data_IF_827334973515
#
_entry.id   IF_827334973515
#
_cell.length_a   1.000
_cell.length_b   1.000
_cell.length_c   1.000
_cell.angle_alpha   90.00
_cell.angle_beta   90.00
_cell.angle_gamma   90.00
#
_symmetry.space_group_name_H-M   'P 1'
#
loop_
_entity.id
_entity.type
_entity.pdbx_description
1 polymer ?
#
# COMPACT_ATOMS: atom_id res chain seq x y z
N UNK A 1 3.88 4.67 -4.35
CA UNK A 1 4.23 5.49 -3.52
C UNK A 1 5.36 6.48 -3.57
N UNK A 2 6.72 5.38 -3.52
CA UNK A 2 7.73 6.35 -3.82
C UNK A 2 7.79 7.01 -5.22
N UNK A 3 7.45 6.63 -6.20
CA UNK A 3 7.28 7.62 -7.28
C UNK A 3 6.96 9.21 -7.33
N UNK A 4 5.92 9.36 -6.22
CA UNK A 4 5.18 10.73 -5.80
C UNK A 4 6.38 10.98 -4.18
N UNK A 5 7.68 10.74 -4.21
CA UNK A 5 8.58 11.05 -3.33
C UNK A 5 7.75 10.81 -1.64
N UNK A 6 7.01 9.68 -1.36
CA UNK A 6 6.29 9.14 -0.45
C UNK A 6 7.36 7.86 -0.60
N UNK A 7 8.21 7.61 0.68
CA UNK A 7 9.39 6.41 0.84
C UNK A 7 8.03 5.24 1.50
N UNK A 8 8.24 4.04 0.96
CA UNK A 8 7.68 3.39 1.33
C UNK A 8 8.45 1.95 0.64
N UNK A 9 8.38 0.95 1.55
CA UNK A 9 9.37 -0.53 1.39
C UNK A 9 8.54 -1.54 1.54
N UNK A 10 8.30 -2.53 1.01
CA UNK A 10 7.30 -4.30 0.68
C UNK A 10 8.07 -4.98 1.86
N UNK A 11 7.74 -5.15 2.47
CA UNK A 11 7.71 -6.22 3.71
C UNK A 11 7.71 -7.59 3.43
N UNK A 12 8.14 -8.38 3.45
CA UNK A 12 7.55 -10.13 3.08
C UNK A 12 6.82 -10.22 4.19
N UNK A 13 5.64 -11.10 4.93
CA UNK A 13 5.35 -11.73 5.93
C UNK A 13 6.02 -12.61 6.47
N UNK A 14 6.82 -13.66 5.82
CA UNK A 14 7.69 -14.41 6.22
C UNK A 14 8.96 -13.66 6.47
N UNK A 15 9.21 -12.73 6.06
CA UNK A 15 10.48 -12.28 7.03
C UNK A 15 10.25 -11.14 8.11
N UNK A 16 8.72 -10.70 8.02
CA UNK A 16 8.89 -9.77 8.79
C UNK A 16 8.54 -10.39 10.90
N UNK A 17 8.22 -11.46 10.45
CA UNK A 17 8.72 -11.97 12.25
C UNK A 17 9.78 -12.73 12.41
N UNK A 18 10.90 -12.86 11.58
CA UNK A 18 12.37 -13.01 11.38
C UNK A 18 13.13 -11.92 11.59
N UNK A 19 12.48 -10.76 11.87
CA UNK A 19 13.44 -9.42 11.95
C UNK A 19 13.29 -8.36 10.80
N UNK A 20 12.84 -9.00 9.74
CA UNK A 20 12.70 -7.39 8.86
C UNK A 20 11.86 -6.38 9.60
N UNK A 21 10.76 -6.50 10.23
CA UNK A 21 9.93 -5.58 11.06
C UNK A 21 11.30 -5.06 11.59
N UNK A 22 12.02 -5.17 11.93
CA UNK A 22 13.43 -4.45 12.42
C UNK A 22 13.50 -3.11 11.30
N UNK A 23 12.83 -2.96 10.29
CA UNK A 23 12.64 -1.56 9.56
C UNK A 23 11.64 -0.45 10.03
N UNK A 24 10.67 -1.11 10.72
CA UNK A 24 9.69 0.37 10.96
C UNK A 24 10.39 0.62 12.01
N UNK A 25 9.69 1.94 12.07
CA UNK A 25 10.02 2.76 13.63
C UNK A 25 8.65 3.89 13.88
N UNK A 26 9.00 4.03 14.87
CA UNK A 26 7.17 4.88 15.62
C UNK A 26 7.44 6.40 14.43
N UNK A 27 5.83 6.44 14.22
CA UNK A 27 5.46 7.33 13.26
C UNK A 27 5.35 6.82 11.96
N UNK A 28 6.00 5.38 11.56
CA UNK A 28 5.95 5.01 10.44
C UNK A 28 4.08 4.42 10.07
N UNK A 29 4.29 4.21 8.68
CA UNK A 29 2.46 3.67 8.50
C UNK A 29 3.14 2.45 7.65
N UNK A 30 2.38 1.21 8.43
CA UNK A 30 1.75 -0.11 7.93
C UNK A 30 0.93 -0.22 6.79
N UNK A 31 1.00 -0.66 5.78
CA UNK A 31 -0.42 -1.18 5.46
C UNK A 31 -0.42 -2.85 5.38
N UNK A 32 -1.65 -3.21 5.61
CA UNK A 32 -2.01 -4.67 5.31
C UNK A 32 -3.34 -5.03 4.78
N UNK A 33 -3.46 -5.71 3.51
CA UNK A 33 -3.92 -5.99 2.89
C UNK A 33 -4.71 -7.83 3.20
N UNK A 34 -5.43 -7.75 3.23
CA UNK A 34 -5.90 -9.06 3.57
C UNK A 34 -7.86 -9.22 2.63
N UNK A 35 -8.01 -9.99 1.86
CA UNK A 35 -9.81 -10.03 1.48
C UNK A 35 -10.54 -9.61 2.53
N UNK A 36 -10.75 -11.52 3.48
CA UNK A 36 -11.17 -11.78 4.60
C UNK A 36 -10.26 -11.33 6.07
N UNK A 37 -9.22 -10.62 5.79
CA UNK A 37 -8.80 -9.84 6.77
C UNK A 37 -8.35 -10.76 8.07
N UNK A 38 -8.03 -12.31 7.69
CA UNK A 38 -7.93 -12.99 8.66
C UNK A 38 -6.84 -13.79 8.24
N UNK A 39 -5.83 -13.32 7.23
CA UNK A 39 -4.48 -14.34 6.89
C UNK A 39 -3.42 -14.10 8.58
N UNK A 40 -3.19 -15.72 8.47
CA UNK A 40 -2.54 -15.82 9.61
C UNK A 40 -1.42 -15.08 9.93
N UNK A 41 -0.54 -14.74 8.60
CA UNK A 41 0.98 -14.03 8.29
C UNK A 41 0.90 -13.08 8.94
N UNK A 42 -0.16 -12.03 8.76
CA UNK A 42 -0.40 -10.81 8.88
C UNK A 42 -0.77 -10.50 10.61
N UNK A 43 -1.41 -11.34 11.07
CA UNK A 43 -1.51 -10.97 12.27
C UNK A 43 -0.73 -10.45 13.37
N UNK A 44 0.62 -11.47 13.64
CA UNK A 44 1.91 -10.99 14.14
C UNK A 44 2.51 -9.68 13.60
N UNK A 45 2.36 -9.27 12.33
CA UNK A 45 2.90 -8.62 12.10
C UNK A 45 1.89 -7.14 12.27
N UNK A 46 0.91 -7.18 12.83
CA UNK A 46 -0.44 -6.10 13.46
C UNK A 46 -0.17 -6.28 15.19
N UNK A 47 -0.19 -6.98 15.51
CA UNK A 47 1.04 -6.76 16.87
C UNK A 47 2.03 -5.87 17.18
N UNK A 48 2.96 -6.60 15.82
CA UNK A 48 3.97 -5.52 15.97
C UNK A 48 3.93 -4.03 15.76
N UNK A 49 3.18 -3.93 14.89
CA UNK A 49 3.45 -2.68 14.72
C UNK A 49 2.64 -1.96 15.53
N UNK A 50 1.90 -2.58 16.50
CA UNK A 50 1.01 -1.53 17.68
C UNK A 50 1.77 -1.70 18.98
N UNK A 51 3.01 -2.95 19.28
CA UNK A 51 4.37 -2.70 19.77
C UNK A 51 4.89 -1.22 19.52
N UNK A 52 5.34 -1.32 18.39
CA UNK A 52 6.41 -0.28 17.67
C UNK A 52 5.45 1.39 17.70
N UNK A 53 4.21 1.20 17.97
CA UNK A 53 3.79 2.48 17.69
C UNK A 53 3.50 3.48 16.12
N UNK A 54 3.53 2.02 14.99
CA UNK A 54 3.25 2.61 14.06
C UNK A 54 1.69 2.22 13.90
N UNK A 55 1.48 3.23 12.85
CA UNK A 55 -0.17 3.62 12.20
C UNK A 55 -0.28 2.06 11.02
N UNK A 56 -1.77 1.82 11.45
CA UNK A 56 -2.11 0.34 10.73
C UNK A 56 -3.26 0.89 10.20
N UNK A 57 -3.15 0.81 8.49
CA UNK A 57 -3.72 0.78 7.96
C UNK A 57 -4.43 -1.24 6.95
N UNK A 58 -5.53 -1.44 7.28
CA UNK A 58 -6.01 -2.62 7.02
C UNK A 58 -6.94 -2.30 5.44
N UNK A 59 -6.68 -3.15 4.32
CA UNK A 59 -7.47 -2.88 3.39
C UNK A 59 -8.03 -4.63 3.62
N UNK A 60 -9.32 -4.93 3.31
CA UNK A 60 -10.52 -5.63 3.52
C UNK A 60 -11.79 -5.67 3.47
N UNK A 61 -12.16 -6.18 2.91
CA UNK A 61 -13.80 -6.52 3.27
C UNK A 61 -14.65 -6.81 4.44
N UNK A 62 -14.02 -7.75 5.02
CA UNK A 62 -14.84 -8.07 6.71
C UNK A 62 -14.50 -6.87 7.40
N UNK A 63 -14.73 -6.04 7.60
CA UNK A 63 -15.21 -4.87 8.91
C UNK A 63 -15.10 -5.78 10.23
N UNK A 64 -15.50 -7.10 10.58
CA UNK A 64 -15.50 -7.93 11.85
C UNK A 64 -14.32 -8.07 11.91
N UNK A 65 -13.42 -8.50 10.83
CA UNK A 65 -11.85 -9.18 10.71
C UNK A 65 -11.35 -9.08 11.93
N UNK A 66 -9.80 -9.93 12.28
CA UNK A 66 -9.19 -9.34 13.25
C UNK A 66 -8.23 -8.46 13.14
N UNK A 67 -8.25 -8.14 11.47
CA UNK A 67 -7.34 -7.18 10.64
C UNK A 67 -7.94 -5.97 10.99
N UNK A 68 -9.25 -5.88 10.72
CA UNK A 68 -9.96 -4.88 10.68
C UNK A 68 -10.14 -3.90 12.22
N UNK A 69 -10.30 -4.68 12.91
CA UNK A 69 -10.93 -4.24 14.57
C UNK A 69 -9.38 -4.17 14.66
N UNK A 70 -8.00 -4.80 14.64
CA UNK A 70 -6.81 -4.52 14.82
C UNK A 70 -6.31 -2.80 14.38
N UNK A 71 -6.66 -2.57 13.14
CA UNK A 71 -6.19 -1.21 12.76
C UNK A 71 -6.58 -0.14 12.87
N UNK A 72 -5.97 1.02 13.13
CA UNK A 72 -6.20 2.63 13.06
C UNK A 72 -7.37 3.10 11.98
N UNK A 73 -7.24 2.90 10.76
CA UNK A 73 -7.96 2.83 9.53
C UNK A 73 -8.26 1.58 8.86
N UNK A 74 -9.34 1.83 8.69
CA UNK A 74 -9.33 0.49 7.55
C UNK A 74 -10.10 1.12 6.22
N UNK A 75 -9.53 1.01 5.37
CA UNK A 75 -9.99 1.04 3.84
C UNK A 75 -10.76 -0.51 3.07
N UNK A 76 -12.38 -0.06 3.56
CA UNK A 76 -13.61 -1.20 2.92
C UNK A 76 -13.31 -1.64 1.47
N UNK A 77 -12.59 -2.35 1.18
CA UNK A 77 -12.78 -3.22 -0.33
C UNK A 77 -14.33 -4.08 -0.54
N UNK A 78 -14.70 -3.40 -1.32
CA UNK A 78 -15.65 -4.52 -1.70
C UNK A 78 -16.05 -5.17 -3.24
N UNK A 79 -15.94 -6.37 -3.05
CA UNK A 79 -15.94 -7.31 -4.13
C UNK A 79 -16.95 -8.27 -4.21
N UNK A 80 -17.80 -8.22 -5.16
CA UNK A 80 -19.01 -9.00 -5.07
C UNK A 80 -19.19 -10.23 -5.83
N UNK A 81 -17.96 -10.68 -7.16
CA UNK A 81 -17.43 -11.91 -7.77
C UNK A 81 -16.13 -11.62 -8.28
N UNK A 82 -15.44 -12.99 -7.96
CA UNK A 82 -14.11 -13.24 -9.00
C UNK A 82 -14.85 -13.74 -10.11
N UNK A 83 -13.67 -13.49 -11.31
CA UNK A 83 -14.02 -13.61 -12.61
C UNK A 83 -14.41 -15.26 -12.73
N UNK A 84 -13.46 -16.30 -11.99
CA UNK A 84 -13.40 -17.71 -12.23
C UNK A 84 -14.91 -18.59 -11.68
N UNK A 85 -15.65 -18.96 -12.36
CA UNK A 85 -16.54 -19.62 -11.47
C UNK A 85 -17.04 -20.50 -10.40
N UNK A 86 -15.72 -20.66 -9.62
CA UNK A 86 -15.42 -20.84 -7.75
C UNK A 86 -15.77 -19.79 -7.39
N UNK A 87 -15.24 -18.38 -7.32
CA UNK A 87 -15.33 -17.41 -6.92
C UNK A 87 -14.00 -17.38 -5.95
N UNK A 88 -13.03 -18.26 -6.49
CA UNK A 88 -11.84 -18.28 -5.85
C UNK A 88 -10.68 -17.60 -5.93
N UNK A 89 -10.45 -17.35 -7.02
CA UNK A 89 -9.15 -16.97 -7.91
C UNK A 89 -8.67 -15.25 -7.52
N UNK A 90 -8.05 -14.97 -6.84
CA UNK A 90 -8.08 -13.24 -6.18
C UNK A 90 -7.68 -12.65 -8.00
N UNK A 91 -8.72 -12.44 -8.27
CA UNK A 91 -8.97 -11.80 -9.65
C UNK A 91 -9.18 -10.53 -9.91
N UNK A 92 -10.36 -10.18 -9.68
CA UNK A 92 -11.09 -8.98 -9.07
C UNK A 92 -10.96 -8.38 -8.66
N UNK A 93 -10.53 -9.05 -7.15
CA UNK A 93 -10.30 -8.45 -5.66
C UNK A 93 -8.75 -7.39 -6.00
N UNK A 94 -7.65 -8.52 -6.65
CA UNK A 94 -6.24 -7.82 -6.77
C UNK A 94 -6.54 -7.00 -7.31
N UNK A 95 -7.35 -6.95 -8.06
CA UNK A 95 -7.54 -5.72 -9.30
C UNK A 95 -8.47 -4.30 -8.72
N UNK A 96 -9.34 -4.66 -7.78
CA UNK A 96 -9.99 -3.61 -6.93
C UNK A 96 -8.81 -3.05 -5.95
N UNK A 97 -8.06 -3.77 -5.17
CA UNK A 97 -6.83 -3.39 -4.57
C UNK A 97 -6.19 -3.19 -5.42
N UNK A 98 -5.55 -3.29 -6.12
CA UNK A 98 -4.52 -2.01 -7.39
C UNK A 98 -5.19 -0.88 -7.30
N UNK A 99 -6.20 -0.70 -7.84
CA UNK A 99 -7.11 0.50 -8.17
C UNK A 99 -6.99 1.26 -7.22
N UNK A 100 -7.47 1.04 -6.16
CA UNK A 100 -7.43 1.65 -4.99
C UNK A 100 -5.73 1.97 -4.51
N UNK A 101 -4.78 1.57 -4.48
CA UNK A 101 -3.62 2.36 -4.49
C UNK A 101 -3.29 3.28 -5.40
N UNK A 102 -3.41 2.78 -6.87
CA UNK A 102 -3.61 4.27 -7.80
C UNK A 102 -3.98 5.20 -7.76
N UNK A 103 -5.55 4.91 -7.13
CA UNK A 103 -7.11 6.01 -6.57
C UNK A 103 -5.68 6.84 -5.07
N UNK A 104 -5.46 6.23 -4.51
CA UNK A 104 -4.39 6.56 -3.41
C UNK A 104 -3.26 7.34 -3.36
N UNK A 105 -2.79 7.31 -4.80
CA UNK A 105 -1.28 7.57 -5.24
C UNK A 105 -1.94 9.27 -5.66
N UNK A 106 -2.78 9.18 -6.76
CA UNK A 106 -3.42 10.00 -7.24
C UNK A 106 -3.74 11.19 -6.46
N UNK A 107 -4.56 10.89 -5.71
CA UNK A 107 -4.99 12.21 -4.50
C UNK A 107 -3.47 12.40 -3.52
N UNK A 108 -2.71 11.22 -3.02
CA UNK A 108 -1.91 12.24 -2.37
C UNK A 108 -0.69 13.13 -3.65
N UNK A 109 -0.66 12.81 -4.85
CA UNK A 109 -0.56 13.62 -5.66
C UNK A 109 -1.11 15.52 -5.27
N UNK A 110 -2.55 15.23 -5.43
CA UNK A 110 -3.25 16.45 -5.60
C UNK A 110 -2.89 17.02 -4.04
N UNK A 111 -3.33 16.23 -2.95
CA UNK A 111 -2.98 16.36 -1.63
C UNK A 111 -1.76 17.26 -1.24
N UNK A 112 -0.48 16.38 -2.04
CA UNK A 112 0.79 16.80 -1.66
C UNK A 112 1.33 18.56 -2.16
N UNK A 113 0.59 18.18 -3.52
CA UNK A 113 1.13 19.55 -4.27
C UNK A 113 2.09 19.25 -5.18
N UNK A 114 2.05 17.67 -5.50
CA UNK A 114 3.56 16.96 -6.04
C UNK A 114 3.44 17.36 -7.19
N UNK A 115 4.60 17.64 -8.10
CA UNK A 115 4.91 18.65 -9.13
C UNK A 115 6.08 17.49 -10.22
N UNK A 116 5.99 18.07 -11.48
CA UNK A 116 6.40 17.41 -12.85
C UNK A 116 8.24 16.95 -12.52
N UNK A 117 8.99 18.10 -11.88
CA UNK A 117 10.20 18.25 -11.84
C UNK A 117 10.68 17.78 -10.69
N UNK A 118 9.42 16.99 -9.38
CA UNK A 118 10.22 16.03 -8.08
C UNK A 118 9.84 15.06 -8.85
N UNK A 119 9.27 13.94 -9.88
CA UNK A 119 9.05 13.05 -10.23
C UNK A 119 10.27 13.16 -11.43
N UNK A 120 10.43 13.68 -11.80
CA UNK A 120 11.65 13.92 -12.86
C UNK A 120 13.35 13.87 -12.44
N UNK A 121 13.25 14.27 -11.40
CA UNK A 121 14.69 13.77 -10.47
C UNK A 121 15.22 12.68 -9.70
N UNK A 122 14.31 12.12 -9.68
CA UNK A 122 14.09 10.83 -9.35
C UNK A 122 13.67 9.54 -10.54
N UNK A 123 13.33 10.39 -11.41
CA UNK A 123 13.12 8.98 -12.79
C UNK A 123 13.93 9.93 -14.09
N UNK A 124 15.39 9.97 -13.77
CA UNK A 124 16.62 10.40 -14.93
C UNK A 124 16.08 10.35 -16.06
N UNK A 125 15.72 8.52 -16.60
CA UNK A 125 15.91 7.85 -17.15
C UNK A 125 14.69 7.22 -17.82
N UNK A 126 14.74 7.30 -19.54
CA UNK A 126 13.30 6.39 -20.18
C UNK A 126 12.88 7.88 -20.65
N UNK A 127 11.97 7.28 -21.59
CA UNK A 127 10.66 8.10 -22.33
C UNK A 127 10.14 9.18 -21.41
N UNK A 128 10.02 8.75 -20.65
CA UNK A 128 8.96 9.69 -19.77
C UNK A 128 9.97 10.97 -18.81
N UNK A 129 10.87 10.17 -18.68
CA UNK A 129 12.35 11.14 -18.07
C UNK A 129 13.27 11.81 -18.88
N UNK A 130 12.79 11.87 -19.97
CA UNK A 130 14.05 12.14 -21.12
C UNK A 130 13.44 13.51 -21.77
N UNK A 131 11.84 13.70 -21.85
CA UNK A 131 10.32 14.57 -21.97
C UNK A 131 10.49 15.39 -21.43
N UNK A 132 10.35 14.89 -19.74
CA UNK A 132 9.82 15.96 -18.51
C UNK A 132 11.66 16.90 -18.47
N UNK A 133 12.73 16.08 -18.27
CA UNK A 133 13.95 16.85 -18.28
C UNK A 133 14.46 17.89 -19.30
N UNK A 134 14.06 17.18 -20.49
CA UNK A 134 14.17 17.93 -21.65
C UNK A 134 13.03 19.50 -21.53
N UNK A 135 11.97 19.49 -21.04
CA UNK A 135 10.85 20.38 -20.93
C UNK A 135 11.54 21.67 -19.95
N UNK A 136 12.11 20.97 -19.12
CA UNK A 136 12.50 21.68 -17.90
C UNK A 136 13.69 22.93 -17.89
N UNK A 137 14.69 22.00 -19.21
CA UNK A 137 15.74 23.23 -19.79
C UNK A 137 15.32 23.90 -20.95
N UNK A 138 14.55 23.99 -21.01
CA UNK A 138 13.72 25.35 -21.90
C UNK A 138 13.26 26.51 -21.33
#
# INVERSE_FOLDING_TARGET
MCCIERPARFISPAEAVHGASGYLQQGDVMLLASRGGKTAELLPILDICKSKGVTVISVTENLESPLAKGADIVLQMRVTKEVDPFNTQGTTSFTVLSVLFDALQAALIEETGFQSEQFARIHPGGAVGERLNHAAMK
#
